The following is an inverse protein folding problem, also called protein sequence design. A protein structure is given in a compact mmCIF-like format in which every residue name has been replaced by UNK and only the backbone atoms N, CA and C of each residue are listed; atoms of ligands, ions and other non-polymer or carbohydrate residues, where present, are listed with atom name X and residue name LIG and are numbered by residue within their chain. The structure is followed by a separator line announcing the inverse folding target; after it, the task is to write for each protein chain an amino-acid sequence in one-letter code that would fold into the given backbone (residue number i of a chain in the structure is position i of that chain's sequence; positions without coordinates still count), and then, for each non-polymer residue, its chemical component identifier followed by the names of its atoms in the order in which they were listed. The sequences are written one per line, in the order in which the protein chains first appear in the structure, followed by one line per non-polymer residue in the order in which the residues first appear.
data_IF_235019691324
#
_entry.id   IF_235019691324
#
_cell.length_a   1.000
_cell.length_b   1.000
_cell.length_c   1.000
_cell.angle_alpha   90.00
_cell.angle_beta   90.00
_cell.angle_gamma   90.00
#
_symmetry.space_group_name_H-M   'P 1'
#
loop_
_entity.id
_entity.type
_entity.pdbx_description
1 polymer ?
#
# COMPACT_ATOMS: atom_id res chain seq x y z
N UNK A 1 -4.87 2.25 -16.81
CA UNK A 1 -3.71 1.80 -15.96
C UNK A 1 -4.51 1.31 -14.90
N UNK A 2 -4.16 0.82 -14.12
CA UNK A 2 -3.80 0.61 -12.56
C UNK A 2 -3.02 0.83 -12.12
N UNK A 3 -2.99 1.51 -10.43
CA UNK A 3 -1.73 2.74 -9.78
C UNK A 3 -2.38 1.65 -8.50
N UNK A 4 -0.97 1.64 -7.92
CA UNK A 4 -1.14 1.00 -7.01
C UNK A 4 -0.40 1.49 -5.70
N UNK A 5 -0.56 2.10 -4.46
CA UNK A 5 0.54 2.17 -3.24
C UNK A 5 -0.33 1.51 -2.42
N UNK A 6 1.03 0.69 -1.81
CA UNK A 6 1.00 -0.31 -0.30
C UNK A 6 1.81 0.71 0.37
N UNK A 7 1.52 1.13 1.75
CA UNK A 7 2.11 2.41 2.72
C UNK A 7 2.39 1.69 3.89
N UNK A 8 3.05 1.34 4.41
CA UNK A 8 3.43 0.92 6.46
C UNK A 8 3.19 2.12 7.24
N UNK A 9 1.54 2.25 8.08
CA UNK A 9 1.19 2.87 8.83
C UNK A 9 2.28 2.31 10.11
N UNK A 10 2.30 3.60 10.80
CA UNK A 10 3.20 3.80 12.13
C UNK A 10 4.25 3.96 12.12
N UNK A 11 5.00 4.31 11.06
CA UNK A 11 6.30 3.87 10.58
C UNK A 11 7.07 5.50 11.27
N UNK A 12 6.14 6.30 11.11
CA UNK A 12 6.47 7.86 12.10
C UNK A 12 6.64 7.62 13.12
N UNK A 13 6.06 7.00 13.99
CA UNK A 13 5.76 6.55 15.51
C UNK A 13 7.10 5.84 15.81
N UNK A 14 7.74 4.77 14.95
CA UNK A 14 8.21 3.75 15.28
C UNK A 14 9.97 4.57 15.27
N UNK A 15 10.41 5.86 14.27
CA UNK A 15 11.75 6.40 14.01
C UNK A 15 12.07 7.29 15.60
N UNK A 16 10.89 7.43 16.49
CA UNK A 16 11.02 8.51 17.67
C UNK A 16 11.93 8.06 18.63
N UNK A 17 13.12 7.04 18.47
CA UNK A 17 14.06 7.30 19.73
C UNK A 17 15.37 6.78 18.92
N UNK A 18 16.25 6.86 19.73
CA UNK A 18 18.13 6.96 19.62
C UNK A 18 18.31 6.36 17.93
N UNK A 19 19.91 6.66 17.84
CA UNK A 19 20.22 6.79 16.26
C UNK A 19 20.30 5.02 16.39
N UNK A 20 20.49 3.79 17.16
CA UNK A 20 20.59 2.57 16.52
C UNK A 20 19.26 1.79 16.60
N UNK A 21 18.07 2.67 17.40
CA UNK A 21 16.71 2.51 16.53
C UNK A 21 16.19 3.30 15.05
N UNK A 22 16.37 3.88 14.97
CA UNK A 22 16.47 4.59 13.68
C UNK A 22 17.10 3.75 12.54
N UNK A 23 18.34 2.95 12.58
CA UNK A 23 18.95 1.68 11.61
C UNK A 23 18.16 0.55 11.84
N UNK A 24 17.97 -0.11 12.42
CA UNK A 24 17.01 -1.82 12.81
C UNK A 24 15.61 -1.11 12.81
N UNK A 25 14.73 0.48 12.49
CA UNK A 25 13.71 0.46 11.75
C UNK A 25 13.91 0.88 10.19
N UNK A 26 14.62 1.54 9.99
CA UNK A 26 15.18 1.10 7.91
C UNK A 26 14.89 -0.06 7.50
N UNK A 27 15.73 -0.98 8.66
CA UNK A 27 15.94 -1.97 8.23
C UNK A 27 14.66 -3.46 8.09
N UNK A 28 14.33 -2.85 9.38
CA UNK A 28 12.46 -3.47 9.12
C UNK A 28 11.41 -3.13 8.26
N UNK A 29 11.53 -2.09 7.79
CA UNK A 29 10.67 -1.30 7.10
C UNK A 29 11.08 -2.03 5.16
N UNK A 30 12.33 -1.61 5.49
CA UNK A 30 12.75 -2.15 3.79
C UNK A 30 12.56 -3.86 3.86
N UNK A 31 12.84 -4.51 4.87
CA UNK A 31 12.61 -6.00 4.83
C UNK A 31 11.10 -6.02 4.49
N UNK A 32 10.10 -5.53 5.39
CA UNK A 32 8.80 -5.73 5.25
C UNK A 32 8.07 -5.18 3.44
N UNK A 33 8.27 -4.21 3.14
CA UNK A 33 7.93 -3.42 1.68
C UNK A 33 8.81 -4.88 0.28
N UNK A 34 10.04 -5.03 0.73
CA UNK A 34 10.62 -6.17 -0.06
C UNK A 34 9.67 -7.24 0.00
N UNK A 35 9.42 -7.84 1.03
CA UNK A 35 8.44 -9.08 1.36
C UNK A 35 7.29 -9.25 0.56
N UNK A 36 6.86 -7.68 0.63
CA UNK A 36 5.53 -7.60 0.12
C UNK A 36 5.37 -7.26 -1.73
N UNK A 37 6.84 -6.88 -1.98
CA UNK A 37 7.07 -6.51 -3.59
C UNK A 37 7.52 -7.77 -4.22
N UNK A 38 7.65 -9.13 -3.08
CA UNK A 38 8.68 -10.08 -3.98
C UNK A 38 7.51 -10.66 -4.31
N UNK A 39 6.12 -10.39 -3.55
CA UNK A 39 4.67 -11.67 -3.77
C UNK A 39 4.22 -10.73 -4.65
N UNK A 40 4.47 -9.21 -5.51
CA UNK A 40 3.65 -8.86 -6.66
C UNK A 40 4.13 -9.44 -7.75
N UNK A 41 3.09 -10.14 -8.59
CA UNK A 41 3.41 -10.72 -9.66
C UNK A 41 2.67 -10.09 -11.06
N UNK A 42 3.05 -10.73 -12.11
CA UNK A 42 2.26 -9.75 -13.58
C UNK A 42 0.82 -10.08 -13.31
N UNK A 43 0.18 -8.59 -13.65
CA UNK A 43 0.33 -7.82 -14.43
C UNK A 43 1.09 -6.50 -13.30
N UNK A 44 1.43 -6.66 -12.01
CA UNK A 44 1.79 -5.88 -11.45
C UNK A 44 2.99 -5.16 -11.81
N UNK A 45 3.88 -4.55 -11.74
CA UNK A 45 5.34 -3.90 -11.88
C UNK A 45 5.38 -3.03 -10.91
N UNK A 46 6.23 -2.86 -10.14
CA UNK A 46 7.22 -1.80 -9.05
C UNK A 46 7.83 -0.98 -10.25
N UNK A 47 7.19 0.32 -9.79
CA UNK A 47 7.81 1.66 -10.35
C UNK A 47 8.88 2.16 -9.69
N UNK A 48 8.47 2.23 -8.01
CA UNK A 48 9.52 2.92 -7.73
C UNK A 48 9.07 2.39 -5.85
N UNK A 49 10.47 2.87 -4.89
CA UNK A 49 9.94 2.54 -3.64
C UNK A 49 10.30 4.26 -2.83
N UNK A 50 9.02 4.75 -1.83
CA UNK A 50 9.34 6.11 -1.30
C UNK A 50 9.30 5.55 -0.09
N UNK A 51 10.74 5.10 0.57
CA UNK A 51 10.53 5.42 1.95
C UNK A 51 9.73 3.78 2.61
N UNK A 52 8.89 4.39 3.14
CA UNK A 52 7.60 3.05 3.86
C UNK A 52 6.83 2.82 3.08
N UNK A 53 6.57 3.41 1.57
CA UNK A 53 5.90 3.28 0.21
C UNK A 53 6.06 2.41 -0.64
N UNK A 54 5.63 1.88 -1.28
CA UNK A 54 5.65 1.11 -3.04
C UNK A 54 4.92 1.54 -3.45
N UNK A 55 5.18 2.23 -4.34
CA UNK A 55 4.39 2.35 -6.04
C UNK A 55 4.33 1.23 -7.19
N UNK A 56 3.40 0.58 -7.53
CA UNK A 56 3.29 -0.04 -8.20
C UNK A 56 2.54 0.20 -9.43
N UNK A 57 2.48 -0.08 -10.56
CA UNK A 57 1.19 -0.32 -11.90
C UNK A 57 0.99 -1.77 -12.46
N UNK A 58 0.12 -1.57 -13.07
CA UNK A 58 -0.20 -2.66 -13.77
C UNK A 58 -0.71 -1.87 -15.14
N UNK A 59 -0.39 -2.56 -16.72
CA UNK A 59 -0.82 -1.43 -17.96
C UNK A 59 -2.58 -2.03 -18.05
N UNK A 60 -3.41 -1.77 -18.41
CA UNK A 60 -4.39 -2.18 -19.15
C UNK A 60 -5.13 -1.99 -20.39
N UNK A 61 -5.19 -2.81 -21.30
CA UNK A 61 -5.22 -2.64 -22.75
C UNK A 61 -6.17 -4.23 -23.30
N UNK A 62 -6.51 -4.11 -23.98
CA UNK A 62 -7.02 -5.02 -25.14
C UNK A 62 -8.78 -5.53 -24.47
N UNK A 63 -9.03 -4.64 -23.50
CA UNK A 63 -10.55 -5.22 -23.12
C UNK A 63 -10.78 -5.84 -22.09
N UNK A 64 -9.33 -6.20 -21.20
CA UNK A 64 -9.30 -6.88 -20.28
C UNK A 64 -8.77 -6.22 -18.85
N UNK A 65 -9.56 -5.10 -18.45
CA UNK A 65 -9.32 -4.08 -17.46
C UNK A 65 -9.44 -4.59 -16.21
N UNK A 66 -11.21 -5.35 -16.28
CA UNK A 66 -11.61 -5.56 -15.20
C UNK A 66 -10.69 -7.12 -14.91
N UNK A 67 -10.30 -7.77 -15.56
CA UNK A 67 -9.41 -8.74 -15.16
C UNK A 67 -7.93 -8.24 -14.34
N UNK A 68 -7.70 -7.55 -15.13
CA UNK A 68 -6.22 -7.00 -14.66
C UNK A 68 -6.52 -6.48 -12.97
N UNK A 69 -7.33 -5.43 -12.81
CA UNK A 69 -8.15 -4.66 -11.50
C UNK A 69 -8.91 -6.05 -10.88
N UNK A 70 -8.85 -7.16 -11.21
CA UNK A 70 -9.42 -8.17 -10.03
C UNK A 70 -8.30 -9.10 -9.56
N UNK A 71 -7.16 -9.05 -10.58
CA UNK A 71 -6.17 -9.28 -10.33
C UNK A 71 -5.10 -8.88 -9.52
N UNK A 72 -5.20 -7.75 -9.57
CA UNK A 72 -4.50 -6.09 -8.77
C UNK A 72 -4.98 -6.87 -7.35
N UNK A 73 -6.54 -6.24 -7.40
CA UNK A 73 -6.91 -6.46 -6.32
C UNK A 73 -6.87 -7.40 -5.46
N UNK A 74 -6.87 -9.19 -5.84
CA UNK A 74 -6.53 -10.62 -5.32
C UNK A 74 -4.99 -10.32 -4.57
N UNK A 75 -3.90 -9.70 -5.61
CA UNK A 75 -2.25 -9.46 -5.06
C UNK A 75 -2.70 -8.21 -3.75
N UNK A 76 -3.31 -7.72 -3.97
CA UNK A 76 -3.30 -6.50 -2.92
C UNK A 76 -3.78 -6.83 -1.80
N UNK A 77 -5.13 -8.07 -1.55
CA UNK A 77 -5.19 -8.47 -0.53
C UNK A 77 -3.98 -9.55 0.00
N UNK A 78 -3.59 -10.26 -0.75
CA UNK A 78 -2.34 -11.16 -0.50
C UNK A 78 -1.13 -10.48 -0.10
N UNK A 79 -0.90 -9.43 -0.54
CA UNK A 79 0.16 -8.41 0.71
C UNK A 79 0.00 -8.38 2.27
N UNK A 80 -0.92 -8.20 2.86
CA UNK A 80 -1.46 -7.79 3.88
C UNK A 80 -0.86 -9.64 4.71
N UNK A 81 -1.17 -10.60 4.15
CA UNK A 81 -0.79 -11.91 4.89
C UNK A 81 0.74 -12.23 4.66
N UNK A 82 1.63 -11.43 3.24
CA UNK A 82 2.98 -11.42 3.25
C UNK A 82 3.41 -10.85 4.32
N UNK A 83 2.98 -9.28 4.60
CA UNK A 83 3.55 -8.60 5.55
C UNK A 83 3.41 -8.98 7.19
N UNK A 84 2.31 -9.24 7.45
CA UNK A 84 2.23 -10.18 8.80
C UNK A 84 2.73 -11.16 8.96
N UNK A 85 3.03 -12.18 8.11
CA UNK A 85 3.69 -13.39 7.98
C UNK A 85 5.18 -12.92 8.64
N UNK A 86 5.60 -12.25 7.69
CA UNK A 86 6.97 -11.30 7.88
C UNK A 86 7.13 -10.86 8.78
N UNK A 87 6.63 -9.84 9.06
CA UNK A 87 6.29 -9.28 10.74
C UNK A 87 6.64 -10.03 11.56
N UNK A 88 5.98 -11.09 12.31
CA UNK A 88 5.83 -11.79 12.60
C UNK A 88 7.31 -12.68 13.34
N UNK A 89 7.66 -13.28 11.82
CA UNK A 89 9.38 -13.76 11.38
C UNK A 89 10.43 -12.53 12.28
N UNK A 90 10.40 -11.44 11.88
CA UNK A 90 11.42 -10.16 11.98
C UNK A 90 10.99 -10.13 13.65
N UNK A 91 10.21 -10.33 14.15
CA UNK A 91 9.49 -9.94 15.42
C UNK A 91 10.17 -11.08 16.42
N UNK A 92 10.33 -12.43 16.11
CA UNK A 92 11.23 -13.39 16.46
C UNK A 92 12.47 -13.57 15.82
N UNK A 93 13.36 -12.89 15.08
CA UNK A 93 14.33 -12.84 14.88
C UNK A 93 15.32 -12.04 15.47
N UNK A 94 14.44 -10.78 16.05
CA UNK A 94 14.70 -9.62 17.00
C UNK A 94 14.24 -9.74 18.34
N UNK A 95 14.08 -10.97 18.61
CA UNK A 95 13.85 -11.10 20.20
C UNK A 95 14.60 -10.21 21.34
N UNK A 96 16.22 -10.54 20.91
CA UNK A 96 17.16 -10.60 21.87
C UNK A 96 17.25 -8.91 21.78
N UNK A 97 16.70 -8.35 21.05
CA UNK A 97 16.74 -6.83 20.85
C UNK A 97 15.60 -6.09 21.63
N UNK A 98 16.36 -4.80 22.77
CA UNK A 98 15.84 -4.30 23.47
C UNK A 98 15.34 -2.89 22.73
N UNK A 99 15.84 -2.46 21.63
CA UNK A 99 15.10 -1.31 20.97
C UNK A 99 13.95 -0.93 20.82
N UNK A 100 13.22 0.01 20.74
CA UNK A 100 11.93 0.59 20.63
C UNK A 100 11.31 0.03 19.18
N UNK A 101 12.28 -0.12 18.36
CA UNK A 101 11.72 -0.94 16.82
C UNK A 101 11.25 -2.19 16.90
N UNK A 102 12.50 -2.73 17.22
CA UNK A 102 12.72 -4.10 17.50
C UNK A 102 11.45 -4.86 18.32
N UNK A 103 10.94 -4.27 19.61
CA UNK A 103 10.08 -4.32 20.15
C UNK A 103 8.50 -3.95 19.45
N UNK A 104 8.15 -3.26 18.41
CA UNK A 104 6.80 -2.73 18.00
C UNK A 104 6.62 -3.37 16.74
N UNK A 105 7.82 -4.15 16.16
CA UNK A 105 7.47 -4.57 15.05
C UNK A 105 6.14 -4.99 14.72
N UNK A 106 5.24 -5.25 15.39
CA UNK A 106 3.68 -6.16 15.48
C UNK A 106 2.78 -4.93 15.57
N UNK A 107 3.24 -3.45 15.55
CA UNK A 107 2.38 -2.28 15.79
C UNK A 107 2.02 -2.03 14.31
N UNK A 108 3.31 -2.29 13.62
CA UNK A 108 3.39 -1.89 12.60
C UNK A 108 1.89 -2.37 11.24
N UNK A 109 1.38 -1.34 10.62
CA UNK A 109 0.32 -1.55 9.63
C UNK A 109 0.08 -1.75 8.29
N UNK A 110 -0.15 -2.01 7.31
CA UNK A 110 -0.27 -2.29 5.75
C UNK A 110 -1.57 -1.35 5.44
N UNK A 111 -1.52 -0.35 5.00
CA UNK A 111 -2.27 -0.10 4.00
C UNK A 111 -1.92 0.05 2.23
N UNK A 112 -3.18 -0.23 1.48
CA UNK A 112 -3.13 -0.04 -0.02
C UNK A 112 -4.32 1.08 -0.08
N UNK A 113 -3.88 1.77 -1.64
CA UNK A 113 -4.49 2.40 -2.53
C UNK A 113 -4.60 2.14 -3.83
N UNK A 114 -5.62 1.71 -4.01
CA UNK A 114 -5.89 1.05 -5.70
C UNK A 114 -6.78 2.10 -6.42
N UNK A 115 -6.30 2.45 -7.58
CA UNK A 115 -6.63 3.50 -8.42
C UNK A 115 -6.65 3.14 -9.85
N UNK A 116 -7.94 3.60 -10.99
CA UNK A 116 -8.14 3.28 -12.31
C UNK A 116 -7.75 4.59 -13.13
N UNK A 117 -6.93 4.80 -13.50
CA UNK A 117 -6.88 5.95 -14.40
C UNK A 117 -5.90 5.81 -15.26
N UNK A 118 -5.25 7.00 -15.62
CA UNK A 118 -4.53 7.65 -16.69
C UNK A 118 -2.79 8.46 -15.97
N UNK A 119 -1.57 7.23 -16.44
CA UNK A 119 -0.32 7.92 -16.32
C UNK A 119 0.25 7.77 -17.30
N UNK A 120 1.45 8.88 -17.45
CA UNK A 120 2.76 8.59 -18.55
C UNK A 120 3.81 8.59 -18.01
N UNK A 121 4.76 7.61 -18.50
CA UNK A 121 5.89 7.50 -18.14
C UNK A 121 6.79 8.47 -18.73
N UNK A 122 7.94 9.19 -17.89
CA UNK A 122 8.56 9.92 -18.39
C UNK A 122 10.08 10.01 -18.26
N UNK A 123 10.87 9.72 -18.58
CA UNK A 123 12.13 9.71 -18.52
C UNK A 123 12.71 10.88 -17.78
N UNK A 124 13.42 10.53 -16.98
CA UNK A 124 14.14 11.85 -16.24
C UNK A 124 15.38 11.34 -15.82
N UNK A 125 16.59 11.65 -16.42
CA UNK A 125 17.78 11.32 -16.75
C UNK A 125 17.88 9.90 -17.48
N UNK A 126 18.83 8.63 -16.70
CA UNK A 126 18.14 7.56 -16.98
C UNK A 126 17.59 6.44 -15.62
N UNK A 127 16.09 7.47 -15.25
CA UNK A 127 15.43 7.08 -15.07
C UNK A 127 13.85 7.22 -15.25
N UNK A 128 12.59 5.95 -15.08
CA UNK A 128 11.51 6.30 -15.55
C UNK A 128 11.00 6.63 -14.91
N UNK A 129 9.50 7.40 -14.39
CA UNK A 129 9.13 8.17 -13.67
C UNK A 129 7.42 7.64 -14.20
N UNK A 130 6.43 7.64 -13.41
CA UNK A 130 5.43 7.75 -13.17
C UNK A 130 4.85 9.28 -13.42
N UNK A 131 3.94 9.81 -14.11
CA UNK A 131 3.67 11.01 -13.85
C UNK A 131 2.43 11.38 -14.75
N UNK A 132 1.32 12.07 -13.80
CA UNK A 132 -0.02 12.56 -14.03
C UNK A 132 -0.62 12.98 -13.02
N UNK A 133 -2.15 13.47 -13.13
CA UNK A 133 -3.37 14.08 -11.90
C UNK A 133 -3.37 12.74 -11.06
N UNK A 134 -3.82 11.88 -12.01
CA UNK A 134 -3.81 10.27 -11.09
C UNK A 134 -3.24 9.66 -10.33
N UNK A 135 -1.64 9.76 -10.64
CA UNK A 135 -0.68 9.60 -10.04
C UNK A 135 -0.57 10.42 -8.45
N UNK A 136 -1.09 11.99 -8.94
CA UNK A 136 -0.47 12.87 -7.57
C UNK A 136 -2.21 12.49 -6.95
N UNK A 137 -3.12 12.27 -7.37
CA UNK A 137 -4.53 11.53 -6.70
C UNK A 137 -3.99 10.34 -5.40
N UNK A 138 -3.16 9.90 -6.08
CA UNK A 138 -3.25 8.14 -5.21
C UNK A 138 -2.22 8.61 -4.38
N UNK A 139 -0.85 9.44 -4.77
CA UNK A 139 -0.76 9.99 -3.33
C UNK A 139 -1.26 11.16 -2.64
N UNK A 140 -2.27 11.47 -3.13
CA UNK A 140 -2.86 12.59 -1.67
C UNK A 140 -3.92 11.66 -1.02
N UNK A 141 -4.43 10.82 -1.29
CA UNK A 141 -5.27 9.73 -1.09
C UNK A 141 -4.38 8.95 0.31
N UNK A 142 -3.20 9.47 0.02
CA UNK A 142 -2.53 8.27 1.37
C UNK A 142 -2.54 9.12 2.94
N UNK A 143 -2.83 10.53 2.50
CA UNK A 143 -3.22 11.29 3.53
C UNK A 143 -4.52 11.54 3.77
N UNK A 144 -5.51 10.50 3.62
CA UNK A 144 -6.77 10.77 3.76
C UNK A 144 -7.31 10.69 5.16
N UNK A 145 -8.71 10.80 5.58
CA UNK A 145 -9.47 10.49 6.64
C UNK A 145 -9.82 9.75 7.91
N UNK A 146 -8.96 8.47 6.83
CA UNK A 146 -9.88 6.99 7.79
C UNK A 146 -9.15 6.89 9.10
N UNK A 147 -9.51 6.64 10.13
CA UNK A 147 -9.35 6.41 11.30
C UNK A 147 -8.82 4.92 11.51
N UNK A 148 -8.66 3.64 10.59
CA UNK A 148 -7.98 2.68 10.60
C UNK A 148 -6.58 3.15 9.89
N UNK A 149 -5.48 2.25 10.81
CA UNK A 149 -4.37 2.44 9.79
C UNK A 149 -4.17 1.20 9.15
N UNK A 150 -4.79 0.17 9.31
CA UNK A 150 -4.96 -0.81 7.73
C UNK A 150 -6.28 -0.46 7.11
N UNK A 151 -6.16 -0.90 5.73
CA UNK A 151 -6.81 -1.17 4.98
C UNK A 151 -6.46 -0.84 3.51
N UNK A 152 -7.22 -1.37 2.20
CA UNK A 152 -7.27 -1.53 1.22
C UNK A 152 -8.29 0.02 0.64
N UNK A 153 -8.14 1.02 0.30
CA UNK A 153 -9.07 1.82 -0.49
C UNK A 153 -8.74 2.19 -1.79
N UNK A 154 -10.03 1.64 -2.38
CA UNK A 154 -10.41 1.36 -3.95
C UNK A 154 -10.90 3.07 -4.18
N UNK A 155 -10.51 4.05 -5.31
CA UNK A 155 -11.18 5.03 -5.58
C UNK A 155 -12.78 4.06 -6.64
N UNK A 156 -13.80 5.02 -6.81
CA UNK A 156 -14.81 4.61 -7.38
C UNK A 156 -14.15 4.15 -9.11
N UNK A 157 -13.25 4.72 -9.32
CA UNK A 157 -13.11 4.06 -10.99
C UNK A 157 -12.30 2.71 -11.17
N UNK A 158 -11.81 2.56 -9.72
CA UNK A 158 -11.11 0.56 -9.57
C UNK A 158 -12.59 -0.06 -9.04
N UNK A 159 -12.86 0.32 -8.44
CA UNK A 159 -14.03 -0.12 -7.60
C UNK A 159 -15.29 -0.99 -8.85
N UNK A 160 -15.53 0.15 -9.72
CA UNK A 160 -16.39 -0.40 -10.67
C UNK A 160 -16.40 -1.24 -11.62
N UNK A 161 -14.50 -1.81 -11.86
CA UNK A 161 -13.93 -2.85 -11.75
C UNK A 161 -14.29 -3.91 -11.53
N UNK A 162 -14.25 -4.18 -10.27
CA UNK A 162 -13.60 -5.36 -9.49
C UNK A 162 -14.95 -5.37 -8.54
N UNK A 163 -16.06 -4.29 -8.10
CA UNK A 163 -16.78 -4.32 -6.86
C UNK A 163 -15.96 -4.48 -5.51
N UNK A 164 -17.21 -5.85 -4.85
CA UNK A 164 -16.62 -5.98 -3.46
C UNK A 164 -15.55 -6.83 -3.17
N UNK A 165 -14.37 -6.58 -2.31
CA UNK A 165 -13.88 -7.62 -1.91
C UNK A 165 -13.87 -8.33 -1.01
N UNK A 166 -13.45 -9.62 -1.30
CA UNK A 166 -14.47 -11.12 -0.64
C UNK A 166 -13.22 -11.33 0.96
N UNK A 167 -13.79 -11.38 1.77
CA UNK A 167 -13.44 -11.21 3.13
C UNK A 167 -12.73 -10.19 3.48
N UNK A 168 -13.61 -9.10 3.40
CA UNK A 168 -13.24 -7.47 3.60
C UNK A 168 -14.57 -7.01 4.58
N UNK A 169 -14.52 -6.13 5.30
CA UNK A 169 -15.57 -5.79 5.69
C UNK A 169 -15.60 -3.99 4.59
N UNK A 170 -16.68 -3.57 4.31
CA UNK A 170 -16.90 -2.65 3.18
C UNK A 170 -17.18 -1.62 3.97
N UNK A 171 -16.88 -0.28 3.84
CA UNK A 171 -17.38 0.73 4.08
C UNK A 171 -17.55 1.92 2.55
N UNK A 172 -18.38 2.97 2.24
CA UNK A 172 -18.02 3.64 1.04
C UNK A 172 -17.85 4.99 1.78
N UNK A 173 -17.36 6.16 1.20
CA UNK A 173 -16.51 7.11 1.76
C UNK A 173 -16.45 8.56 0.79
N UNK A 174 -16.41 9.25 1.45
CA UNK A 174 -16.40 10.47 0.33
C UNK A 174 -15.03 11.37 1.15
N UNK A 175 -13.61 11.37 0.53
CA UNK A 175 -12.62 11.86 1.03
C UNK A 175 -12.44 13.17 0.20
N UNK A 176 -12.11 14.87 1.05
CA UNK A 176 -11.90 15.98 0.82
C UNK A 176 -10.52 15.79 0.66
N UNK A 177 -10.03 15.74 -0.94
CA UNK A 177 -8.59 15.90 -1.09
C UNK A 177 -8.05 17.23 -2.44
N UNK A 178 -7.66 18.37 -1.67
CA UNK A 178 -6.77 19.28 -2.11
C UNK A 178 -7.92 19.92 -3.44
N UNK A 179 -7.43 19.93 -4.32
CA UNK A 179 -7.62 20.42 -5.63
C UNK A 179 -8.52 19.71 -6.22
N UNK A 180 -8.54 18.36 -6.02
CA UNK A 180 -9.78 16.98 -6.18
C UNK A 180 -10.85 17.38 -6.19
N UNK A 181 -10.95 17.94 -5.01
CA UNK A 181 -12.39 18.20 -4.30
C UNK A 181 -12.84 16.86 -3.52
N UNK A 182 -14.39 16.63 -3.82
CA UNK A 182 -14.69 14.84 -3.58
C UNK A 182 -14.48 13.98 -4.39
N UNK A 183 -13.69 13.22 -3.74
CA UNK A 183 -13.62 12.07 -4.23
C UNK A 183 -14.33 10.75 -3.02
N UNK A 184 -15.30 9.93 -4.37
CA UNK A 184 -15.63 8.58 -3.71
C UNK A 184 -14.49 7.56 -3.38
N UNK A 185 -14.89 7.65 -2.20
CA UNK A 185 -13.72 5.85 -2.06
C UNK A 185 -14.69 4.89 -1.27
N UNK A 186 -13.74 3.66 -1.76
CA UNK A 186 -14.07 2.31 -0.94
C UNK A 186 -13.24 1.83 -0.34
N UNK A 187 -13.61 1.50 1.17
CA UNK A 187 -12.44 1.22 2.04
C UNK A 187 -13.52 -0.55 2.56
N UNK A 188 -12.19 -1.10 2.41
CA UNK A 188 -12.06 -2.55 2.77
C UNK A 188 -11.46 -2.54 3.64
N UNK A 189 -11.72 -3.24 5.05
CA UNK A 189 -11.25 -3.50 6.43
C UNK A 189 -10.70 -5.11 6.36
N UNK A 190 -9.38 -5.15 6.20
CA UNK A 190 -8.79 -6.89 7.01
C UNK A 190 -10.27 -7.26 8.38
N UNK A 191 -10.71 -8.61 8.17
CA UNK A 191 -11.74 -9.12 9.04
C UNK A 191 -10.67 -9.05 10.50
N UNK A 192 -10.95 -8.30 11.31
CA UNK A 192 -9.85 -8.38 12.75
C UNK A 192 -10.10 -10.14 12.88
N UNK A 193 -9.04 -11.06 12.73
CA UNK A 193 -8.61 -12.55 13.28
C UNK A 193 -9.66 -12.06 15.00
N UNK A 194 -10.20 -13.04 14.94
CA UNK A 194 -10.63 -13.04 16.60
C UNK A 194 -9.42 -13.84 17.10
N UNK A 195 -9.25 -12.49 17.67
CA UNK A 195 -7.55 -12.79 18.57
C UNK A 195 -7.73 -14.17 19.51
#
# INVERSE_FOLDING_TARGET
MTLVIVDISGYTQFIRSHEMSAIHAEEIIFDLLETVIDCADYPLTLNKLEGDAAFLYAEMGDGTDAEVARDVACQAQGFFNAFYARAQALSRERADCDCNACQRILDLKLKAVLHSGEAVFKTIRQFEELAGEDVILVHQLLKNSIPSDEYILATEAFYALVGRLPEMTYSARVEQIGYFGAVTTHVFTPHADPV
#
